data_IF_285260694666
#
_entry.id   IF_285260694666
#
_cell.length_a   1.000
_cell.length_b   1.000
_cell.length_c   1.000
_cell.angle_alpha   90.00
_cell.angle_beta   90.00
_cell.angle_gamma   90.00
#
_symmetry.space_group_name_H-M   'P 1'
#
loop_
_entity.id
_entity.type
_entity.pdbx_description
1 polymer ?
#
# COMPACT_ATOMS: atom_id res chain seq x y z
N UNK A 1 -4.32 -22.33 9.62
CA UNK A 1 -4.26 -21.42 9.55
C UNK A 1 -4.95 -20.89 8.04
N UNK A 2 -6.36 -20.40 8.08
CA UNK A 2 -6.28 -19.87 6.20
C UNK A 2 -6.01 -18.61 6.36
N UNK A 3 -4.77 -18.16 5.18
CA UNK A 3 -4.29 -16.90 5.26
C UNK A 3 -5.55 -15.79 5.01
N UNK A 4 -5.31 -14.65 5.15
CA UNK A 4 -6.23 -13.49 5.32
C UNK A 4 -6.17 -12.61 4.02
N UNK A 5 -6.55 -12.16 3.72
CA UNK A 5 -6.13 -10.68 3.03
C UNK A 5 -6.85 -9.53 3.36
N UNK A 6 -5.57 -8.55 3.21
CA UNK A 6 -5.92 -7.56 4.44
C UNK A 6 -6.87 -6.30 3.94
N UNK A 7 -7.57 -6.65 2.45
CA UNK A 7 -8.44 -6.10 2.46
C UNK A 7 -10.41 -6.33 3.46
N UNK A 8 -10.06 -7.43 3.69
CA UNK A 8 -11.00 -7.96 4.44
C UNK A 8 -11.42 -7.80 5.92
N UNK A 9 -9.77 -7.33 6.51
CA UNK A 9 -9.49 -6.91 7.59
C UNK A 9 -10.30 -5.61 7.90
N UNK A 10 -11.05 -5.29 8.78
CA UNK A 10 -11.22 -3.55 8.95
C UNK A 10 -10.34 -2.86 9.82
N UNK A 11 -9.95 -1.63 9.02
CA UNK A 11 -8.88 -1.18 9.76
C UNK A 11 -9.07 -0.61 11.00
N UNK A 12 -8.10 -0.22 12.43
CA UNK A 12 -8.79 0.63 13.46
C UNK A 12 -8.79 2.06 13.46
N UNK A 13 -7.82 2.13 12.56
CA UNK A 13 -7.48 3.46 12.07
C UNK A 13 -7.13 4.33 11.00
N UNK A 14 -7.47 5.19 10.38
CA UNK A 14 -7.31 5.77 8.77
C UNK A 14 -6.87 6.96 8.87
N UNK A 15 -6.21 7.59 7.83
CA UNK A 15 -5.80 8.90 7.56
C UNK A 15 -7.11 9.64 7.49
N UNK A 16 -6.96 10.96 7.28
CA UNK A 16 -8.62 11.64 7.27
C UNK A 16 -8.29 11.64 6.11
N UNK A 17 -7.84 12.69 5.50
CA UNK A 17 -7.67 13.79 4.25
C UNK A 17 -7.72 12.46 3.02
N UNK A 18 -6.18 12.32 2.75
CA UNK A 18 -5.71 11.33 1.60
C UNK A 18 -6.19 9.90 2.58
N UNK A 19 -6.37 9.26 2.18
CA UNK A 19 -7.02 7.52 2.24
C UNK A 19 -6.22 6.28 1.54
N UNK A 20 -6.36 5.67 1.96
CA UNK A 20 -6.06 4.20 1.62
C UNK A 20 -7.34 3.73 1.14
N UNK A 21 -7.82 3.53 -0.12
CA UNK A 21 -8.40 2.59 -0.91
C UNK A 21 -8.51 1.26 -1.11
N UNK A 22 -9.51 0.67 -1.30
CA UNK A 22 -9.55 -1.08 -1.81
C UNK A 22 -10.35 -1.08 -2.73
N UNK A 23 -9.96 -2.06 -3.96
CA UNK A 23 -10.68 -1.82 -4.97
C UNK A 23 -10.41 -3.81 -5.73
N UNK A 24 -10.90 -3.84 -6.65
CA UNK A 24 -11.11 -5.43 -7.17
C UNK A 24 -10.01 -5.86 -7.66
N UNK A 25 -9.53 -4.93 -8.30
CA UNK A 25 -8.29 -5.59 -9.79
C UNK A 25 -7.27 -3.79 -10.04
N UNK A 26 -6.38 -3.72 -9.76
CA UNK A 26 -5.54 -2.69 -10.62
C UNK A 26 -4.43 -3.52 -11.54
N UNK A 27 -3.59 -2.31 -12.09
CA UNK A 27 -3.56 -2.58 -13.69
C UNK A 27 -2.25 -2.10 -13.54
N UNK A 28 -0.52 -2.52 -14.03
CA UNK A 28 0.30 -2.08 -13.58
C UNK A 28 1.14 -1.83 -14.89
N UNK A 29 2.31 -1.11 -14.93
CA UNK A 29 2.61 -0.60 -16.17
C UNK A 29 3.33 -1.40 -17.04
N UNK A 30 2.76 -2.87 -16.88
CA UNK A 30 3.60 -3.98 -18.09
C UNK A 30 1.72 -4.32 -18.50
N UNK A 31 1.00 -4.00 -18.06
CA UNK A 31 -0.24 -4.02 -18.59
C UNK A 31 -1.46 -5.63 -17.94
N UNK A 32 -0.40 -6.17 -16.51
CA UNK A 32 -1.02 -6.87 -16.03
C UNK A 32 -2.13 -6.92 -14.93
N UNK A 33 -2.74 -7.66 -14.38
CA UNK A 33 -3.82 -7.44 -13.74
C UNK A 33 -3.73 -7.48 -12.47
N UNK A 34 -3.49 -7.04 -11.15
CA UNK A 34 -3.14 -7.57 -9.52
C UNK A 34 -4.42 -7.47 -9.19
N UNK A 35 -5.10 -8.44 -8.43
CA UNK A 35 -6.40 -8.90 -7.55
C UNK A 35 -6.56 -7.74 -5.99
N UNK A 36 -7.11 -7.48 -5.64
CA UNK A 36 -7.69 -6.52 -4.44
C UNK A 36 -6.56 -5.50 -4.13
N UNK A 37 -6.34 -4.83 -4.99
CA UNK A 37 -5.81 -3.72 -4.78
C UNK A 37 -5.68 -3.28 -3.39
N UNK A 38 -5.02 -2.15 -2.93
CA UNK A 38 -4.83 -1.10 -2.21
C UNK A 38 -3.99 0.07 -2.89
N UNK A 39 -4.62 1.11 -2.76
CA UNK A 39 -4.05 2.30 -3.55
C UNK A 39 -4.73 3.72 -2.60
N UNK A 40 -3.87 4.93 -2.72
CA UNK A 40 -3.94 6.03 -2.34
C UNK A 40 -4.38 7.17 -3.37
N UNK A 41 -5.66 7.83 -3.06
CA UNK A 41 -5.79 9.51 -3.40
C UNK A 41 -4.77 10.62 -3.26
N UNK A 42 -4.48 11.45 -3.87
CA UNK A 42 -4.13 13.00 -3.34
C UNK A 42 -4.86 14.21 -3.66
N UNK A 43 -5.56 14.65 -2.57
CA UNK A 43 -6.07 15.38 -2.68
C UNK A 43 -5.80 17.01 -2.74
N UNK A 44 -6.17 17.36 -3.70
CA UNK A 44 -5.85 19.14 -3.60
C UNK A 44 -5.80 19.61 -2.30
N UNK A 45 -4.48 20.00 -2.13
CA UNK A 45 -3.90 21.57 -1.30
C UNK A 45 -3.75 20.33 -0.15
N UNK A 46 -3.78 18.49 0.16
CA UNK A 46 -3.52 18.08 1.17
C UNK A 46 -1.82 17.51 0.92
N UNK A 47 -1.08 17.45 1.69
CA UNK A 47 0.24 16.65 1.37
C UNK A 47 0.35 15.78 2.63
N UNK A 48 -0.94 15.21 3.33
CA UNK A 48 -1.37 14.26 4.36
C UNK A 48 -0.80 13.31 4.15
N UNK A 49 0.39 12.25 4.58
CA UNK A 49 0.32 10.94 4.05
C UNK A 49 -1.16 10.09 4.27
N UNK A 50 -1.29 9.14 3.09
CA UNK A 50 -2.68 7.95 3.43
C UNK A 50 -2.01 6.88 4.15
N UNK A 51 -2.64 6.74 4.84
CA UNK A 51 -2.49 5.35 5.82
C UNK A 51 -3.86 4.91 6.51
N UNK A 52 -3.50 3.64 6.57
CA UNK A 52 -4.72 2.38 7.33
C UNK A 52 -3.91 1.63 8.41
N UNK A 53 -4.16 1.43 9.64
CA UNK A 53 -3.60 0.49 11.10
C UNK A 53 -5.00 -0.74 10.51
N UNK A 54 -4.07 -1.67 10.85
CA UNK A 54 -4.82 -3.30 10.80
C UNK A 54 -4.69 -3.85 11.85
N UNK A 55 -5.50 -4.01 12.24
CA UNK A 55 -5.34 -5.02 13.92
C UNK A 55 -5.30 -6.93 13.48
N UNK A 56 -4.05 -7.20 13.95
CA UNK A 56 -3.47 -8.49 13.69
C UNK A 56 -4.00 -8.56 14.86
N UNK A 57 -3.35 -8.65 16.11
CA UNK A 57 -3.61 -9.43 17.52
C UNK A 57 -2.51 -10.18 17.75
N UNK A 58 -1.31 -10.34 16.78
CA UNK A 58 -0.01 -11.42 17.45
C UNK A 58 -0.02 -12.49 16.38
N UNK A 59 -1.33 -12.64 15.36
CA UNK A 59 -1.96 -13.82 14.98
C UNK A 59 -0.99 -14.49 14.46
N UNK A 60 -0.34 -13.60 13.29
CA UNK A 60 0.34 -13.98 11.94
C UNK A 60 1.92 -13.99 12.16
N UNK A 61 2.56 -14.66 11.62
CA UNK A 61 3.86 -14.44 11.26
C UNK A 61 4.24 -13.88 9.78
N UNK A 62 3.70 -14.48 8.77
CA UNK A 62 4.08 -13.42 7.22
C UNK A 62 3.12 -12.66 6.96
N UNK A 63 3.59 -11.62 5.79
CA UNK A 63 2.84 -10.60 5.31
C UNK A 63 3.62 -10.84 4.01
N UNK A 64 2.88 -11.39 2.46
CA UNK A 64 3.47 -11.53 1.38
C UNK A 64 2.63 -10.22 0.60
N UNK A 65 2.62 -9.80 -0.43
CA UNK A 65 2.34 -8.64 -1.32
C UNK A 65 3.06 -8.50 -2.30
N UNK A 66 2.52 -8.00 -3.46
CA UNK A 66 2.63 -7.29 -4.66
C UNK A 66 2.34 -5.73 -4.77
N UNK A 67 4.26 -5.38 -5.02
CA UNK A 67 3.82 -4.54 -4.93
C UNK A 67 4.40 -3.55 -6.40
N UNK A 68 3.48 -2.61 -7.42
CA UNK A 68 3.71 -2.33 -9.05
C UNK A 68 3.39 -0.78 -8.75
N UNK A 69 3.90 -0.41 -10.23
CA UNK A 69 3.46 1.13 -10.68
C UNK A 69 2.02 0.75 -11.21
N UNK A 70 1.16 1.61 -11.32
CA UNK A 70 0.10 1.95 -11.81
C UNK A 70 0.25 1.99 -12.93
N UNK A 71 -0.45 1.53 -14.35
CA UNK A 71 -0.27 2.15 -15.63
C UNK A 71 -1.22 3.59 -15.64
N UNK A 72 -1.95 4.25 -14.90
CA UNK A 72 -3.11 4.86 -14.67
C UNK A 72 -2.51 6.30 -15.16
N UNK A 73 -1.40 6.41 -15.00
CA UNK A 73 -0.86 8.18 -15.31
C UNK A 73 0.93 7.23 -15.95
N UNK A 74 0.56 7.27 -17.06
CA UNK A 74 2.18 6.85 -17.45
C UNK A 74 3.11 8.23 -17.62
N UNK A 75 2.02 9.57 -17.75
CA UNK A 75 3.38 10.78 -18.00
C UNK A 75 3.91 11.10 -16.83
N UNK A 76 3.58 10.99 -15.85
CA UNK A 76 4.62 11.44 -14.83
C UNK A 76 5.35 10.70 -14.14
N UNK A 77 6.36 11.58 -14.08
CA UNK A 77 8.14 10.87 -13.82
C UNK A 77 7.96 10.91 -11.76
N UNK A 78 7.02 11.21 -11.18
CA UNK A 78 6.88 11.48 -9.93
C UNK A 78 7.16 9.77 -9.33
N UNK A 79 7.77 9.47 -8.00
CA UNK A 79 7.86 8.44 -7.38
C UNK A 79 6.91 8.87 -6.31
N UNK A 80 6.36 7.38 -5.75
CA UNK A 80 5.76 7.53 -3.85
C UNK A 80 6.44 6.35 -3.59
N UNK A 81 6.60 6.37 -1.72
CA UNK A 81 7.23 5.75 -1.19
C UNK A 81 6.09 4.99 -0.72
N UNK A 82 5.94 3.77 -0.67
CA UNK A 82 4.99 3.21 0.48
C UNK A 82 5.91 2.43 1.55
N UNK A 83 5.23 2.54 2.79
CA UNK A 83 6.22 2.29 3.89
C UNK A 83 4.82 0.87 5.21
N UNK A 84 5.84 0.17 5.39
CA UNK A 84 4.69 -0.91 6.20
C UNK A 84 5.51 -1.22 7.33
N UNK A 85 4.87 -0.29 8.54
CA UNK A 85 5.44 -0.59 10.11
C UNK A 85 4.80 -1.67 10.70
N UNK A 86 5.60 -2.59 11.77
CA UNK A 86 4.84 -3.21 12.57
C UNK A 86 5.25 -2.43 13.79
N UNK A 87 3.62 -2.48 14.52
CA UNK A 87 4.11 -1.69 16.08
C UNK A 87 5.05 -0.77 15.95
N UNK A 88 5.20 0.19 14.94
CA UNK A 88 5.44 1.22 14.68
C UNK A 88 6.99 1.05 14.52
N UNK A 89 7.49 -0.26 14.04
CA UNK A 89 8.73 -0.11 13.53
C UNK A 89 8.77 -0.49 11.97
N UNK A 90 9.50 0.15 11.21
CA UNK A 90 9.50 0.15 10.00
C UNK A 90 10.13 -0.98 9.42
N UNK A 91 9.39 -1.99 8.91
CA UNK A 91 9.48 -3.44 8.18
C UNK A 91 10.11 -3.18 7.57
N UNK A 92 9.41 -2.40 6.15
CA UNK A 92 9.77 -2.35 4.83
C UNK A 92 9.70 -1.03 4.09
N UNK A 93 10.55 -0.75 3.08
CA UNK A 93 10.11 0.72 2.39
C UNK A 93 10.12 0.86 0.89
N UNK A 94 9.28 1.25 0.28
CA UNK A 94 8.97 0.32 -1.26
C UNK A 94 9.30 2.05 -1.84
N UNK A 95 10.12 2.17 -2.72
CA UNK A 95 9.86 3.38 -3.50
C UNK A 95 9.92 2.71 -5.09
N UNK A 96 8.54 3.60 -5.58
CA UNK A 96 8.00 3.21 -6.61
C UNK A 96 8.21 4.16 -7.37
N UNK A 97 9.38 4.26 -8.37
CA UNK A 97 9.71 5.47 -9.50
C UNK A 97 8.86 4.78 -11.06
N UNK A 98 9.19 5.56 -11.93
CA UNK A 98 8.83 5.72 -13.42
C UNK A 98 8.94 4.35 -13.92
N UNK A 99 9.96 3.65 -13.91
CA UNK A 99 10.62 2.67 -13.95
C UNK A 99 10.48 1.04 -13.11
N UNK A 100 9.81 1.47 -12.43
CA UNK A 100 9.55 0.46 -11.10
C UNK A 100 8.80 -0.78 -11.86
N UNK A 101 9.77 -2.07 -11.64
CA UNK A 101 9.15 -3.69 -12.26
C UNK A 101 7.87 -3.91 -11.14
N UNK A 102 7.04 -4.50 -11.22
CA UNK A 102 6.45 -5.09 -10.17
C UNK A 102 6.74 -6.49 -9.75
N UNK A 103 6.79 -6.57 -8.45
CA UNK A 103 7.49 -7.42 -7.79
C UNK A 103 6.95 -7.77 -6.30
N UNK A 104 7.13 -8.91 -6.07
CA UNK A 104 6.87 -9.95 -4.85
C UNK A 104 7.45 -9.69 -3.32
N UNK A 105 6.76 -9.19 -2.44
CA UNK A 105 7.38 -9.27 -1.02
C UNK A 105 6.78 -10.38 -0.37
N UNK A 106 8.03 -10.57 1.00
CA UNK A 106 7.22 -11.20 1.74
C UNK A 106 8.10 -10.98 3.26
N UNK A 107 7.52 -10.56 4.47
CA UNK A 107 8.50 -9.83 5.82
C UNK A 107 7.73 -10.51 6.41
N UNK A 108 8.44 -10.97 7.83
CA UNK A 108 8.45 -11.63 8.95
C UNK A 108 7.28 -10.38 9.82
N UNK A 109 6.11 -10.66 9.95
CA UNK A 109 5.70 -9.83 11.24
C UNK A 109 4.80 -10.63 12.41
N UNK A 110 5.68 -11.70 12.67
CA UNK A 110 5.88 -12.24 13.97
C UNK A 110 5.66 -11.64 15.33
N UNK A 111 4.79 -11.56 15.74
CA UNK A 111 3.90 -10.69 17.03
C UNK A 111 3.56 -9.29 17.45
N UNK A 112 3.16 -9.09 15.42
CA UNK A 112 2.95 -7.67 15.12
C UNK A 112 1.27 -7.66 15.21
N UNK A 113 1.26 -7.52 16.31
CA UNK A 113 -0.05 -6.46 16.96
C UNK A 113 -1.05 -5.69 15.97
N UNK A 114 -0.58 -4.40 15.43
CA UNK A 114 -0.86 -3.65 14.85
C UNK A 114 -0.29 -3.39 13.58
N UNK A 115 -0.67 -3.58 12.37
CA UNK A 115 0.00 -3.66 10.81
C UNK A 115 -0.03 -1.93 10.22
N UNK A 116 0.99 -1.16 9.99
CA UNK A 116 0.81 0.12 9.59
C UNK A 116 0.96 0.45 7.74
N UNK A 117 0.37 0.43 7.02
CA UNK A 117 0.47 0.82 5.62
C UNK A 117 0.64 2.56 5.43
N UNK A 118 1.64 2.75 4.75
CA UNK A 118 1.60 4.37 4.49
C UNK A 118 2.04 4.37 3.22
N UNK A 119 1.02 5.32 2.71
CA UNK A 119 1.16 5.74 0.90
C UNK A 119 2.06 7.38 0.80
N UNK A 120 3.87 7.19 0.99
CA UNK A 120 3.59 8.90 1.57
C UNK A 120 3.30 9.68 0.38
N UNK A 121 2.47 10.93 1.11
CA UNK A 121 2.34 11.66 -0.35
C UNK A 121 3.88 12.23 -0.64
N UNK A 122 4.09 12.67 -2.31
CA UNK A 122 5.11 13.30 -2.63
C UNK A 122 4.56 14.95 -2.37
N UNK A 123 5.84 15.56 -2.44
CA UNK A 123 5.79 17.11 -2.77
C UNK A 123 5.93 17.33 -4.46
N UNK A 124 4.08 17.60 -4.41
CA UNK A 124 3.75 18.13 -5.72
C UNK A 124 3.78 20.13 -5.80
N UNK A 125 5.06 20.50 -6.72
CA UNK A 125 4.45 22.01 -7.06
C UNK A 125 3.72 22.20 -8.05
N UNK A 126 2.69 20.85 -8.34
CA UNK A 126 1.52 20.87 -9.26
C UNK A 126 0.42 20.90 -8.16
N UNK A 127 -0.31 21.98 -8.74
CA UNK A 127 -2.14 21.72 -7.72
C UNK A 127 -2.26 20.79 -8.95
N UNK A 128 -2.78 19.65 -8.49
CA UNK A 128 -3.46 18.56 -8.70
C UNK A 128 -5.02 18.19 -8.25
N UNK A 129 -5.92 17.97 -8.39
CA UNK A 129 -7.50 18.01 -7.82
C UNK A 129 -7.71 16.76 -7.59
N UNK A 130 -6.99 15.66 -7.95
CA UNK A 130 -7.36 14.36 -7.72
C UNK A 130 -6.51 13.56 -8.14
N UNK A 131 -5.42 12.92 -7.92
CA UNK A 131 -4.45 12.29 -8.23
C UNK A 131 -4.30 10.93 -7.41
N UNK A 132 -5.15 9.95 -8.09
CA UNK A 132 -4.56 8.79 -7.70
C UNK A 132 -2.97 8.08 -7.41
N UNK A 133 -2.21 8.13 -6.37
CA UNK A 133 -0.72 7.95 -6.47
C UNK A 133 -0.35 6.77 -7.37
N UNK A 134 0.42 6.78 -7.70
CA UNK A 134 1.27 5.89 -9.08
C UNK A 134 1.79 4.82 -8.51
N UNK A 135 1.88 4.33 -7.06
CA UNK A 135 2.08 3.53 -6.12
C UNK A 135 1.07 2.59 -5.77
N UNK A 136 1.00 1.45 -6.20
CA UNK A 136 0.08 0.22 -5.62
C UNK A 136 0.58 -0.78 -4.83
N UNK A 137 -0.30 -1.12 -4.09
CA UNK A 137 0.00 -2.79 -3.44
C UNK A 137 -1.44 -3.67 -3.77
N UNK A 138 -0.92 -5.49 -4.20
CA UNK A 138 -2.46 -5.67 -4.07
C UNK A 138 -1.94 -7.48 -3.39
N UNK A 139 -3.51 -8.15 -3.55
CA UNK A 139 -2.83 -9.20 -2.86
C UNK A 139 -2.02 -9.18 -1.57
N UNK A 140 -2.57 -8.32 -0.94
CA UNK A 140 -1.77 -8.12 0.60
C UNK A 140 -2.54 -9.36 1.69
N UNK A 141 -1.36 -10.20 1.97
CA UNK A 141 -2.16 -11.56 2.49
C UNK A 141 -1.15 -11.99 4.12
N UNK A 142 -1.88 -11.70 4.68
CA UNK A 142 -1.34 -11.94 6.13
C UNK A 142 -1.45 -13.84 6.89
N UNK A 143 -0.47 -14.44 7.11
CA UNK A 143 -0.42 -16.38 7.51
C UNK A 143 -0.14 -16.43 8.15
N UNK A 144 -0.04 -17.45 8.84
CA UNK A 144 0.71 -18.33 9.58
C UNK A 144 1.21 -19.39 9.26
N UNK A 145 2.37 -19.66 8.91
CA UNK A 145 3.05 -20.59 8.48
C UNK A 145 3.94 -21.68 9.13
N UNK A 146 4.14 -20.93 10.66
CA UNK A 146 4.83 -21.72 11.81
C UNK A 146 3.49 -21.79 12.72
#
# INVERSE_FOLDING_TARGET
>A
YVPVNIVDIDPSETSRNNKVEKGETGVDNTNQTHKKNLYAFHRLYSQDDAYAVYPLMGKYDTLTFEAYRSNYDTSTDESITIKIFGDNTELQSIVIDKGFNPNQYSIDISGVQKLKIVFESYDTNVFKQFDKLPGELANVIVSKTK
#
